data_IF_957257706489
#
_entry.id   IF_957257706489
#
_cell.length_a   1.000
_cell.length_b   1.000
_cell.length_c   1.000
_cell.angle_alpha   90.00
_cell.angle_beta   90.00
_cell.angle_gamma   90.00
#
_symmetry.space_group_name_H-M   'P 1'
#
loop_
_entity.id
_entity.type
_entity.pdbx_description
1 polymer ?
#
# COMPACT_ATOMS: atom_id res chain seq x y z
N UNK A 1 -18.21 2.44 18.04
CA UNK A 1 -16.96 1.66 17.30
C UNK A 1 -17.22 1.60 15.66
N UNK A 2 -16.48 1.79 15.02
CA UNK A 2 -16.40 1.24 13.78
C UNK A 2 -17.55 0.32 13.16
N UNK A 3 -17.14 -0.97 13.73
CA UNK A 3 -18.06 -2.08 13.83
C UNK A 3 -19.69 -2.13 14.25
N UNK A 4 -19.68 -0.74 14.76
CA UNK A 4 -21.99 -0.34 14.57
C UNK A 4 -22.11 0.05 13.91
N UNK A 5 -21.32 0.84 12.98
CA UNK A 5 -21.94 1.17 11.63
C UNK A 5 -22.50 0.34 10.82
N UNK A 6 -23.58 -0.60 10.78
CA UNK A 6 -24.52 -1.40 10.13
C UNK A 6 -25.05 -0.56 8.99
N UNK A 7 -24.77 1.42 8.87
CA UNK A 7 -25.19 2.29 7.81
C UNK A 7 -25.67 1.84 6.43
N UNK A 8 -24.39 0.87 5.81
CA UNK A 8 -24.40 0.31 4.29
C UNK A 8 -26.00 -0.67 4.41
N UNK A 9 -25.93 -1.00 5.50
CA UNK A 9 -27.14 -2.70 5.54
C UNK A 9 -28.43 -2.33 5.69
N UNK A 10 -28.73 -0.91 6.27
CA UNK A 10 -29.74 -0.03 6.57
C UNK A 10 -29.94 1.02 4.98
N UNK A 11 -28.95 1.68 4.22
CA UNK A 11 -29.18 2.71 3.97
C UNK A 11 -29.27 1.60 2.03
N UNK A 12 -28.05 1.52 1.59
CA UNK A 12 -27.85 1.08 0.92
C UNK A 12 -29.21 0.41 -0.09
N UNK A 13 -29.55 -0.77 0.17
CA UNK A 13 -30.85 -1.31 -0.24
C UNK A 13 -32.29 -0.27 -0.57
N UNK A 14 -32.27 0.96 0.02
CA UNK A 14 -32.77 1.97 -0.60
C UNK A 14 -32.57 3.00 -0.89
N UNK A 15 -31.44 3.19 -1.53
CA UNK A 15 -30.39 4.10 -2.28
C UNK A 15 -30.64 4.19 -3.88
N UNK A 16 -31.37 3.12 -4.10
CA UNK A 16 -32.19 3.05 -5.63
C UNK A 16 -33.62 4.02 -5.52
N UNK A 17 -34.29 3.90 -4.64
CA UNK A 17 -35.81 4.47 -4.44
C UNK A 17 -35.58 6.18 -4.27
N UNK A 18 -34.33 6.53 -3.89
CA UNK A 18 -33.81 8.13 -3.65
C UNK A 18 -33.75 8.54 -5.05
N UNK A 19 -34.55 10.03 -5.37
CA UNK A 19 -34.31 10.74 -6.70
C UNK A 19 -33.02 11.54 -6.24
N UNK A 20 -33.12 12.03 -5.74
CA UNK A 20 -32.02 12.87 -4.78
C UNK A 20 -31.25 12.40 -3.61
N UNK A 21 -29.91 11.20 -3.90
CA UNK A 21 -29.45 10.68 -2.79
C UNK A 21 -28.32 11.61 -2.44
N UNK A 22 -27.89 13.25 -3.20
CA UNK A 22 -26.69 13.93 -2.88
C UNK A 22 -26.60 13.94 -1.25
N UNK A 23 -27.73 14.75 -0.52
CA UNK A 23 -27.33 15.11 0.71
C UNK A 23 -26.77 14.33 2.17
N UNK A 24 -28.12 12.59 1.29
CA UNK A 24 -27.77 11.46 2.18
C UNK A 24 -26.12 10.65 1.85
N UNK A 25 -25.71 10.08 0.73
CA UNK A 25 -24.40 9.91 0.47
C UNK A 25 -23.56 11.46 1.57
N UNK A 26 -23.49 12.63 1.29
CA UNK A 26 -22.84 13.56 2.04
C UNK A 26 -23.18 13.46 3.75
N UNK A 27 -23.92 12.64 4.10
CA UNK A 27 -23.93 12.43 5.26
C UNK A 27 -23.46 11.19 5.43
N UNK A 28 -23.69 10.46 5.10
CA UNK A 28 -23.03 9.02 5.16
C UNK A 28 -21.18 9.42 5.38
N UNK A 29 -20.88 9.66 3.90
CA UNK A 29 -19.57 10.01 4.04
C UNK A 29 -19.04 11.10 5.19
N UNK A 30 -19.66 11.75 5.91
CA UNK A 30 -19.15 12.66 7.15
C UNK A 30 -19.70 11.95 8.05
N UNK A 31 -19.95 10.85 8.30
CA UNK A 31 -19.94 9.70 9.69
C UNK A 31 -19.01 8.93 9.24
N UNK A 32 -18.54 8.79 8.14
CA UNK A 32 -17.28 7.63 7.57
C UNK A 32 -16.10 8.36 7.64
N UNK A 33 -16.17 9.28 7.58
CA UNK A 33 -14.94 9.92 7.83
C UNK A 33 -14.51 10.62 9.12
N UNK A 34 -15.58 10.96 10.23
CA UNK A 34 -15.68 10.98 11.14
C UNK A 34 -15.38 9.44 12.24
N UNK A 35 -15.80 8.49 11.83
CA UNK A 35 -15.13 7.19 12.11
C UNK A 35 -14.11 6.64 12.13
N UNK A 36 -13.24 6.94 11.11
CA UNK A 36 -12.50 7.09 10.34
C UNK A 36 -11.01 7.76 10.91
N UNK A 37 -11.45 9.04 11.47
CA UNK A 37 -10.74 9.86 12.31
C UNK A 37 -10.21 8.58 13.93
N UNK A 38 -11.39 8.23 14.14
CA UNK A 38 -10.77 6.90 15.76
C UNK A 38 -10.48 5.69 15.06
N UNK A 39 -9.71 5.55 13.52
CA UNK A 39 -9.34 3.97 13.48
C UNK A 39 -7.93 4.29 13.82
N UNK A 40 -7.30 3.27 13.88
CA UNK A 40 -6.13 3.12 13.84
C UNK A 40 -6.23 1.60 12.58
N UNK A 41 -5.32 1.53 11.70
CA UNK A 41 -5.00 0.34 11.45
C UNK A 41 -4.15 -0.70 11.85
N UNK A 42 -4.73 -1.85 12.11
CA UNK A 42 -3.80 -2.87 13.02
C UNK A 42 -3.63 -4.30 12.05
N UNK A 43 -3.19 -5.34 12.28
CA UNK A 43 -3.07 -6.68 11.71
C UNK A 43 -4.25 -7.38 11.64
N UNK A 44 -5.09 -6.99 12.77
CA UNK A 44 -6.70 -7.93 13.29
C UNK A 44 -7.61 -6.52 12.75
N UNK A 45 -8.12 -5.61 12.35
CA UNK A 45 -8.97 -4.92 12.60
C UNK A 45 -9.77 -4.35 10.64
N UNK A 46 -8.33 -4.63 9.84
CA UNK A 46 -8.89 -4.05 8.77
C UNK A 46 -9.53 -4.70 7.80
N UNK A 47 -10.07 -5.84 7.77
CA UNK A 47 -11.23 -6.65 7.24
C UNK A 47 -12.21 -6.11 7.22
N UNK A 48 -12.84 -5.67 8.77
CA UNK A 48 -13.79 -4.94 9.02
C UNK A 48 -14.14 -3.77 8.67
N UNK A 49 -13.26 -3.33 8.40
CA UNK A 49 -13.52 -1.33 8.38
C UNK A 49 -13.47 -1.58 6.78
N UNK A 50 -12.72 -2.14 5.68
CA UNK A 50 -13.04 -2.81 4.30
C UNK A 50 -14.22 -3.12 4.02
N UNK A 51 -14.85 -4.24 4.49
CA UNK A 51 -16.41 -4.65 4.13
C UNK A 51 -17.20 -3.42 4.24
N UNK A 52 -17.08 -2.39 5.66
CA UNK A 52 -17.70 -1.01 6.03
C UNK A 52 -17.60 0.09 4.93
N UNK A 53 -16.35 0.10 4.20
CA UNK A 53 -16.33 1.19 3.08
C UNK A 53 -16.60 0.67 1.92
N UNK A 54 -16.08 -0.71 1.20
CA UNK A 54 -16.01 -0.88 0.11
C UNK A 54 -17.29 -0.58 -0.97
N UNK A 55 -18.62 -0.97 -0.45
CA UNK A 55 -20.01 -0.15 -0.92
C UNK A 55 -20.02 0.95 -1.31
N UNK A 56 -19.63 1.61 -0.11
CA UNK A 56 -20.01 3.73 -0.10
C UNK A 56 -18.20 4.17 -0.95
N UNK A 57 -16.98 3.54 -1.24
CA UNK A 57 -16.24 3.65 -2.12
C UNK A 57 -16.97 3.71 -3.53
N UNK A 58 -17.56 2.51 -4.00
CA UNK A 58 -18.16 2.50 -5.52
C UNK A 58 -19.52 3.44 -5.55
N UNK A 59 -20.04 4.02 -4.25
CA UNK A 59 -21.39 4.44 -4.64
C UNK A 59 -21.08 6.39 -4.28
N UNK A 60 -19.79 6.44 -3.99
CA UNK A 60 -19.43 7.95 -3.68
C UNK A 60 -18.83 7.97 -4.73
N UNK A 61 -18.89 9.21 -5.30
CA UNK A 61 -18.02 10.18 -6.79
C UNK A 61 -17.69 11.38 -6.34
N UNK A 62 -16.72 11.64 -7.50
CA UNK A 62 -16.33 13.04 -7.60
C UNK A 62 -15.38 13.56 -6.13
N UNK A 63 -15.81 14.32 -5.38
CA UNK A 63 -15.08 15.38 -4.64
C UNK A 63 -15.66 14.11 -2.82
N UNK A 64 -16.96 12.98 -2.97
CA UNK A 64 -17.06 13.01 -1.84
C UNK A 64 -15.90 11.60 -2.24
N UNK A 65 -15.67 11.22 -3.18
CA UNK A 65 -15.11 9.68 -3.11
C UNK A 65 -13.51 10.44 -2.41
N UNK A 66 -13.24 11.18 -3.76
CA UNK A 66 -11.93 11.82 -2.84
C UNK A 66 -11.73 11.65 -1.51
N UNK A 67 -12.78 12.47 -0.44
CA UNK A 67 -12.51 13.12 0.59
C UNK A 67 -12.29 11.29 1.16
N UNK A 68 -13.16 10.53 1.01
CA UNK A 68 -13.22 9.18 1.47
C UNK A 68 -11.53 8.35 1.79
N UNK A 69 -11.16 8.98 0.27
CA UNK A 69 -10.17 7.68 -0.21
C UNK A 69 -8.86 8.54 0.96
N UNK A 70 -9.05 9.95 0.38
CA UNK A 70 -8.00 10.54 1.43
C UNK A 70 -7.02 9.96 2.59
N UNK A 71 -8.77 10.60 3.16
CA UNK A 71 -9.35 10.08 4.60
C UNK A 71 -7.94 8.95 5.12
N UNK A 72 -8.80 7.73 4.33
CA UNK A 72 -8.10 6.19 4.57
C UNK A 72 -6.79 5.84 3.89
N UNK A 73 -5.84 7.04 2.88
CA UNK A 73 -4.64 7.28 2.60
C UNK A 73 -4.45 7.56 3.95
N UNK A 74 -4.33 9.02 4.47
CA UNK A 74 -3.26 9.24 5.62
C UNK A 74 -3.81 8.45 6.80
N UNK A 75 -4.60 7.58 6.96
CA UNK A 75 -4.51 6.47 8.42
C UNK A 75 -3.66 5.34 7.94
N UNK A 76 -3.32 4.76 6.13
CA UNK A 76 -2.69 4.27 6.38
C UNK A 76 -1.13 4.56 6.36
N UNK A 77 -0.69 5.70 5.84
CA UNK A 77 0.28 6.37 5.56
C UNK A 77 0.95 6.78 6.93
N UNK A 78 -0.04 6.81 7.76
CA UNK A 78 0.94 7.02 9.30
C UNK A 78 1.46 5.58 9.81
N UNK A 79 0.08 4.87 9.54
CA UNK A 79 0.72 3.48 9.97
C UNK A 79 2.14 2.84 9.17
N UNK A 80 2.19 3.01 7.84
CA UNK A 80 3.79 2.85 7.54
C UNK A 80 4.89 3.26 7.87
N UNK A 81 4.45 5.00 8.34
CA UNK A 81 5.47 5.51 8.53
C UNK A 81 6.41 5.11 10.24
N UNK A 82 5.29 4.60 10.99
CA UNK A 82 5.40 4.20 12.06
C UNK A 82 6.27 2.81 12.28
N UNK A 83 5.36 1.83 11.33
CA UNK A 83 5.46 0.39 11.48
C UNK A 83 6.11 -0.21 10.58
N UNK A 84 6.53 0.41 9.15
CA UNK A 84 7.06 -0.56 8.03
C UNK A 84 8.59 0.36 7.78
N UNK A 85 9.40 -0.71 8.18
CA UNK A 85 10.99 -0.47 8.03
C UNK A 85 11.08 -1.46 6.84
N UNK A 86 12.26 -0.93 6.33
CA UNK A 86 12.79 -2.24 4.73
C UNK A 86 13.87 -2.71 5.47
N UNK A 87 14.14 -3.76 5.97
CA UNK A 87 15.52 -4.43 6.28
C UNK A 87 15.89 -5.40 6.04
N UNK A 88 16.44 -5.98 5.59
CA UNK A 88 16.85 -7.65 5.43
C UNK A 88 17.17 -8.55 6.56
N UNK A 89 17.48 -7.94 7.80
CA UNK A 89 17.86 -8.67 8.78
C UNK A 89 16.62 -9.20 9.61
N UNK A 90 15.32 -8.10 9.09
CA UNK A 90 14.51 -8.10 10.32
C UNK A 90 13.05 -7.39 9.43
N UNK A 91 12.51 -8.21 8.67
CA UNK A 91 11.70 -7.53 7.87
C UNK A 91 10.24 -7.56 8.68
N UNK A 92 9.44 -6.46 8.90
CA UNK A 92 8.38 -6.58 9.55
C UNK A 92 7.05 -6.36 8.33
N UNK A 93 6.78 -7.21 7.68
CA UNK A 93 6.05 -7.52 6.68
C UNK A 93 4.14 -6.67 6.58
N UNK A 94 4.11 -6.95 7.87
CA UNK A 94 2.17 -6.96 8.91
C UNK A 94 1.70 -5.26 7.97
N UNK A 95 2.70 -4.47 7.99
CA UNK A 95 1.80 -3.20 7.46
C UNK A 95 1.26 -3.22 6.15
N UNK A 96 2.76 -3.65 5.53
CA UNK A 96 2.64 -4.11 4.28
C UNK A 96 1.48 -4.61 3.57
N UNK A 97 1.26 -6.06 4.30
CA UNK A 97 0.35 -6.84 3.96
C UNK A 97 -1.32 -6.01 3.82
N UNK A 98 -0.98 -5.55 5.33
CA UNK A 98 -2.27 -4.08 5.18
C UNK A 98 -2.18 -3.53 4.33
N UNK A 99 -1.55 -3.14 3.57
CA UNK A 99 -1.85 -2.22 2.51
C UNK A 99 -1.95 -2.72 1.12
N UNK A 100 -1.49 -3.96 0.98
CA UNK A 100 -2.02 -4.83 -0.32
C UNK A 100 -3.82 -4.85 -0.16
N UNK A 101 -4.01 -5.27 0.66
CA UNK A 101 -5.41 -5.66 1.10
C UNK A 101 -6.44 -4.38 0.55
N UNK A 102 -6.20 -3.05 0.56
CA UNK A 102 -6.89 -1.62 0.18
C UNK A 102 -6.43 -1.85 -1.00
N UNK A 103 -5.46 -2.38 -2.18
CA UNK A 103 -5.45 -2.36 -3.45
C UNK A 103 -7.06 -1.74 -4.29
N UNK A 104 -8.00 -2.94 -3.81
CA UNK A 104 -9.40 -3.01 -4.30
C UNK A 104 -10.14 -2.31 -4.16
N UNK A 105 -10.09 -1.56 -3.12
CA UNK A 105 -11.06 -0.63 -2.14
C UNK A 105 -10.69 0.94 -2.61
N UNK A 106 -9.77 1.00 -2.65
CA UNK A 106 -8.89 2.68 -2.71
C UNK A 106 -9.11 2.77 -4.38
N UNK A 107 -8.95 3.93 -4.95
CA UNK A 107 -8.57 4.58 -6.35
C UNK A 107 -7.45 4.25 -6.25
N UNK A 108 -7.11 3.13 -7.51
CA UNK A 108 -5.40 2.67 -8.33
C UNK A 108 -4.61 4.11 -7.72
N UNK A 109 -4.74 5.02 -8.43
CA UNK A 109 -3.78 6.06 -8.14
C UNK A 109 -3.26 6.33 -6.78
N UNK A 110 -4.41 6.89 -5.72
CA UNK A 110 -4.03 7.25 -4.51
C UNK A 110 -3.44 5.43 -3.87
N UNK A 111 -3.83 4.53 -4.11
CA UNK A 111 -3.38 3.59 -3.90
C UNK A 111 -1.87 3.34 -3.76
N UNK A 112 -1.57 3.55 -5.18
CA UNK A 112 -0.51 3.22 -5.61
C UNK A 112 0.64 4.88 -5.33
N UNK A 113 -0.08 5.79 -5.34
CA UNK A 113 1.14 6.94 -4.84
C UNK A 113 1.81 5.94 -2.84
N UNK A 114 0.69 5.34 -2.21
CA UNK A 114 1.55 5.15 -0.69
C UNK A 114 2.04 3.67 -1.50
N UNK A 115 1.84 3.15 -2.01
CA UNK A 115 2.96 2.09 -2.23
C UNK A 115 4.61 2.46 -3.18
N UNK A 116 3.91 3.32 -3.73
CA UNK A 116 5.36 4.02 -4.32
C UNK A 116 6.29 4.48 -3.42
N UNK A 117 5.34 5.56 -2.67
CA UNK A 117 6.39 6.31 -1.67
C UNK A 117 6.77 5.68 -0.33
N UNK A 118 6.02 4.65 0.21
CA UNK A 118 6.24 3.86 1.53
C UNK A 118 6.84 2.90 1.21
N UNK A 119 6.42 1.73 0.33
CA UNK A 119 7.27 0.80 -0.43
C UNK A 119 8.29 0.84 -1.10
N UNK A 120 7.94 0.84 -2.39
CA UNK A 120 9.16 0.81 -3.29
C UNK A 120 10.17 1.57 -3.32
N UNK A 121 9.80 2.83 -2.71
CA UNK A 121 10.97 4.11 -2.66
C UNK A 121 11.77 3.38 -1.45
N UNK A 122 11.52 2.92 -0.48
CA UNK A 122 11.96 2.38 0.60
C UNK A 122 12.60 1.59 -0.11
N UNK A 123 12.53 0.58 -0.33
CA UNK A 123 12.75 -1.15 -0.87
C UNK A 123 14.30 -0.48 -2.09
N UNK A 124 13.87 0.63 -2.78
CA UNK A 124 15.41 0.75 -3.87
C UNK A 124 16.01 1.33 -3.49
N UNK A 125 15.68 2.16 -2.32
CA UNK A 125 17.22 3.04 -1.05
C UNK A 125 17.71 1.88 -0.74
N UNK A 126 17.36 1.05 0.14
CA UNK A 126 17.57 0.02 0.75
C UNK A 126 18.31 -0.86 -0.18
N UNK A 127 18.10 -0.81 -1.02
CA UNK A 127 19.23 -1.85 -2.09
C UNK A 127 20.03 -1.07 -2.67
N UNK A 128 20.25 0.13 -2.76
CA UNK A 128 21.35 1.28 -3.15
C UNK A 128 22.46 0.89 -2.12
N UNK A 129 21.77 1.50 -0.99
CA UNK A 129 22.61 1.39 -0.01
C UNK A 129 23.36 0.16 0.21
N UNK A 130 23.00 -1.17 0.36
CA UNK A 130 23.17 -2.34 0.23
C UNK A 130 24.65 -2.46 -0.85
N UNK A 131 24.29 -1.87 -2.40
CA UNK A 131 25.03 -2.60 -3.08
C UNK A 131 26.25 -1.36 -3.10
N UNK A 132 25.81 -0.24 -2.63
CA UNK A 132 27.38 0.13 -2.13
C UNK A 132 28.49 0.15 -1.21
N UNK A 133 27.71 -1.12 -0.18
CA UNK A 133 28.93 -1.35 0.99
C UNK A 133 29.38 -2.23 0.18
N UNK A 134 30.90 -2.30 0.47
CA UNK A 134 31.99 -3.08 0.11
C UNK A 134 32.09 -4.90 0.48
N UNK A 135 31.31 -4.63 1.85
CA UNK A 135 31.43 -6.05 2.60
C UNK A 135 29.94 -7.15 2.05
N UNK A 136 29.09 -6.21 1.38
CA UNK A 136 27.99 -6.73 0.35
C UNK A 136 28.06 -7.87 -0.04
N UNK A 137 27.36 -9.06 0.63
CA UNK A 137 27.21 -10.37 -0.23
C UNK A 137 26.32 -10.54 -1.31
N UNK A 138 26.60 -10.34 -2.41
CA UNK A 138 25.67 -10.39 -3.82
C UNK A 138 24.42 -11.65 -3.84
N UNK A 139 24.67 -12.85 -2.99
CA UNK A 139 23.99 -13.90 -3.07
C UNK A 139 22.98 -13.67 -2.21
N UNK A 140 23.09 -12.94 -1.25
CA UNK A 140 21.94 -12.20 0.34
C UNK A 140 21.25 -11.23 -0.16
N UNK A 141 21.73 -10.43 -1.43
CA UNK A 141 21.21 -9.59 -1.71
C UNK A 141 20.19 -9.64 -2.78
N UNK A 142 20.34 -10.73 -3.17
CA UNK A 142 19.87 -11.34 -4.24
C UNK A 142 18.26 -12.65 -3.84
N UNK A 143 18.91 -13.10 -2.91
CA UNK A 143 17.87 -13.83 -2.15
C UNK A 143 16.63 -12.75 -1.26
N UNK A 144 17.20 -11.75 -0.93
CA UNK A 144 16.50 -10.49 -0.26
C UNK A 144 15.73 -10.14 -1.37
N UNK A 145 15.76 -9.66 -2.61
CA UNK A 145 15.40 -9.20 -3.82
C UNK A 145 14.38 -10.39 -4.30
N UNK A 146 14.71 -11.35 -4.06
CA UNK A 146 13.57 -12.52 -4.21
C UNK A 146 12.38 -12.46 -3.33
N UNK A 147 12.82 -12.32 -2.12
CA UNK A 147 11.72 -12.91 -0.68
C UNK A 147 10.56 -11.32 -1.23
N UNK A 148 11.32 -10.29 -1.57
CA UNK A 148 10.41 -9.17 -1.46
C UNK A 148 9.21 -8.70 -2.76
N UNK A 149 9.71 -10.18 -3.90
CA UNK A 149 9.25 -10.41 -5.04
C UNK A 149 8.32 -11.02 -4.88
N UNK A 150 8.59 -12.09 -4.08
CA UNK A 150 7.62 -13.17 -3.44
C UNK A 150 6.36 -12.74 -2.43
N UNK A 151 6.56 -11.48 -1.77
CA UNK A 151 5.79 -10.87 -0.52
C UNK A 151 4.22 -10.34 -1.32
N UNK A 152 4.62 -9.70 -2.82
CA UNK A 152 3.44 -9.18 -3.17
C UNK A 152 2.59 -10.39 -3.96
N UNK A 153 0.79 -9.99 -3.71
CA UNK A 153 0.37 -11.05 -4.54
C UNK A 153 0.39 -10.82 -5.97
N UNK A 154 0.02 -12.11 -6.89
CA UNK A 154 0.46 -12.37 -7.98
C UNK A 154 -0.18 -10.89 -8.65
N UNK A 155 -1.52 -10.61 -8.30
CA UNK A 155 -2.29 -9.91 -8.88
C UNK A 155 -1.91 -8.10 -9.10
N UNK A 156 -1.36 -8.16 -7.80
CA UNK A 156 -0.55 -6.63 -7.82
C UNK A 156 1.03 -6.53 -8.35
N UNK A 157 1.75 -7.80 -8.40
CA UNK A 157 2.79 -7.87 -8.96
C UNK A 157 3.02 -7.90 -10.79
N UNK A 158 1.19 -8.55 -11.07
CA UNK A 158 0.97 -8.67 -12.62
C UNK A 158 1.19 -6.77 -13.09
N UNK A 159 0.70 -5.76 -12.51
CA UNK A 159 0.98 -4.56 -12.30
C UNK A 159 2.21 -4.28 -13.11
N UNK A 160 2.23 -3.35 -14.46
CA UNK A 160 3.34 -2.72 -15.04
C UNK A 160 4.19 -1.95 -13.99
N UNK A 161 3.59 -0.71 -13.09
CA UNK A 161 4.06 -0.14 -12.45
C UNK A 161 4.45 -0.67 -11.49
N UNK A 162 4.63 -2.00 -10.76
CA UNK A 162 4.95 -2.58 -9.84
C UNK A 162 6.46 -3.54 -10.51
N UNK A 163 6.18 -4.09 -11.59
CA UNK A 163 7.46 -4.75 -12.40
C UNK A 163 8.64 -3.90 -12.60
N UNK A 164 8.20 -2.19 -13.15
CA UNK A 164 9.22 -1.51 -13.63
C UNK A 164 10.19 -1.61 -12.76
N UNK A 165 9.71 -0.91 -11.40
CA UNK A 165 10.31 -0.80 -10.34
C UNK A 165 11.27 -1.85 -10.36
N UNK A 166 10.56 -3.16 -10.20
CA UNK A 166 11.80 -4.34 -9.81
C UNK A 166 12.62 -4.71 -11.14
N UNK A 167 12.18 -4.11 -12.15
CA UNK A 167 13.36 -4.78 -13.35
C UNK A 167 14.42 -3.38 -13.30
N UNK A 168 13.93 -1.96 -12.95
CA UNK A 168 14.75 -0.94 -12.31
C UNK A 168 15.93 -1.65 -10.80
N UNK A 169 15.48 -2.51 -10.08
CA UNK A 169 16.28 -2.57 -9.01
C UNK A 169 17.23 -4.02 -9.29
N UNK A 170 16.54 -5.01 -10.39
CA UNK A 170 17.49 -5.97 -11.20
C UNK A 170 18.51 -4.83 -12.25
N UNK A 171 18.31 -4.26 -12.40
CA UNK A 171 19.59 -3.55 -13.59
C UNK A 171 20.52 -2.71 -12.55
N UNK A 172 19.79 -2.10 -11.27
CA UNK A 172 20.80 -1.69 -10.16
C UNK A 172 22.03 -2.68 -10.12
N UNK A 173 21.34 -3.96 -9.52
CA UNK A 173 22.09 -4.95 -9.09
C UNK A 173 23.32 -5.38 -10.49
N UNK A 174 22.65 -5.78 -11.18
CA UNK A 174 23.90 -5.96 -12.49
C UNK A 174 24.97 -5.01 -12.26
N UNK A 175 24.58 -3.42 -12.82
CA UNK A 175 25.38 -2.65 -13.03
C UNK A 175 26.39 -2.62 -11.55
N UNK A 176 26.16 -2.96 -10.27
CA UNK A 176 26.83 -3.10 -9.08
C UNK A 176 27.73 -4.63 -9.61
N UNK A 177 27.44 -5.33 -9.64
CA UNK A 177 28.29 -7.06 -9.70
C UNK A 177 28.98 -5.91 -10.90
N UNK A 178 29.03 -5.64 -12.16
CA UNK A 178 29.93 -5.44 -12.68
C UNK A 178 31.19 -4.19 -12.63
N UNK A 179 30.63 -3.36 -12.00
CA UNK A 179 31.38 -1.95 -11.44
C UNK A 179 32.31 -2.98 -10.26
N UNK A 180 32.02 -3.59 -9.92
CA UNK A 180 32.66 -4.50 -8.50
C UNK A 180 33.80 -5.29 -9.35
N UNK A 181 33.46 -6.09 -10.01
CA UNK A 181 34.21 -7.13 -11.07
C UNK A 181 35.41 -5.90 -11.67
N UNK A 182 35.10 -4.69 -12.41
CA UNK A 182 36.33 -3.89 -12.89
C UNK A 182 36.94 -3.30 -12.01
N UNK A 183 36.35 -3.07 -11.03
CA UNK A 183 37.26 -2.59 -9.76
C UNK A 183 38.26 -3.04 -8.84
N UNK A 184 38.40 -4.73 -9.10
CA UNK A 184 39.46 -6.00 -8.61
C UNK A 184 40.78 -5.46 -9.60
N UNK A 185 41.35 -5.25 -8.58
CA UNK A 185 43.05 -5.35 -9.45
C UNK A 185 42.84 -6.76 -10.18
N UNK A 186 43.60 -6.49 -11.66
CA UNK A 186 43.60 -8.23 -11.94
C UNK A 186 44.99 -8.99 -11.95
N UNK A 187 45.07 -9.98 -11.30
CA UNK A 187 45.77 -11.00 -10.81
C UNK A 187 46.83 -11.47 -11.66
#
# INVERSE_FOLDING_TARGET
PLADLHIGRVVIPWLPYIHDRSELVSSVRRKLCAALDHWTPTKGNNGEIISLLLPWMEICQGKELRRLSIKVSDRLDVMLRAEFEVNAQRQVVWPFKVLMKWHSVLPFDDWFLLVKRRVLGKFTNYLRTWLEDQSANYADVADWYWQWKQLYPPEIFALESVQKEFRGALVLMSYAVSYREASLPKV
#
